data_IF_953304045841
#
_entry.id   IF_953304045841
#
_cell.length_a   1.000
_cell.length_b   1.000
_cell.length_c   1.000
_cell.angle_alpha   90.00
_cell.angle_beta   90.00
_cell.angle_gamma   90.00
#
_symmetry.space_group_name_H-M   'P 1'
#
loop_
_entity.id
_entity.type
_entity.pdbx_description
1 polymer ?
#
# COMPACT_ATOMS: atom_id res chain seq x y z
N UNK A 1 -36.75 -27.18 -22.14
CA UNK A 1 -36.66 -26.00 -21.68
C UNK A 1 -37.19 -25.87 -20.29
N UNK A 2 -35.44 -25.77 -19.24
CA UNK A 2 -35.66 -24.98 -18.02
C UNK A 2 -34.20 -24.41 -17.30
N UNK A 3 -33.67 -23.56 -17.70
CA UNK A 3 -32.50 -23.12 -17.27
C UNK A 3 -33.32 -22.54 -15.76
N UNK A 4 -32.77 -23.43 -14.54
CA UNK A 4 -32.63 -23.09 -13.20
C UNK A 4 -31.29 -21.68 -12.78
N UNK A 5 -31.73 -20.71 -13.09
CA UNK A 5 -30.81 -19.39 -13.09
C UNK A 5 -30.79 -19.66 -11.43
N UNK A 6 -29.89 -19.91 -10.83
CA UNK A 6 -29.64 -19.50 -9.51
C UNK A 6 -29.10 -18.25 -9.30
N UNK A 7 -30.07 -17.33 -8.62
CA UNK A 7 -29.52 -16.16 -8.78
C UNK A 7 -28.31 -16.06 -7.33
N UNK A 8 -27.49 -15.72 -8.24
CA UNK A 8 -26.09 -15.41 -7.01
C UNK A 8 -26.63 -14.42 -6.30
N UNK A 9 -26.47 -14.15 -5.12
CA UNK A 9 -27.05 -13.37 -4.12
C UNK A 9 -25.84 -12.38 -4.12
N UNK A 10 -26.48 -11.01 -4.46
CA UNK A 10 -25.43 -9.62 -5.05
C UNK A 10 -24.78 -9.35 -3.79
N UNK A 11 -25.36 -9.67 -2.36
CA UNK A 11 -24.35 -9.63 -1.30
C UNK A 11 -23.34 -10.46 -0.52
N UNK A 12 -23.14 -11.57 -1.04
CA UNK A 12 -22.37 -12.31 -0.44
C UNK A 12 -21.05 -12.35 -1.01
N UNK A 13 -20.28 -11.33 -0.09
CA UNK A 13 -18.84 -11.08 -0.53
C UNK A 13 -18.42 -12.57 -0.61
N UNK A 14 -16.87 -12.60 -1.55
CA UNK A 14 -16.61 -14.31 -1.27
C UNK A 14 -15.98 -14.07 0.07
N UNK A 15 -15.85 -15.48 0.25
CA UNK A 15 -14.84 -15.41 1.75
C UNK A 15 -13.52 -15.61 1.96
N UNK A 16 -13.12 -15.42 0.38
CA UNK A 16 -11.27 -14.94 0.26
C UNK A 16 -11.37 -13.79 0.25
N UNK A 17 -12.15 -13.04 -0.26
CA UNK A 17 -12.04 -11.39 0.09
C UNK A 17 -11.72 -11.23 1.59
N UNK A 18 -12.65 -11.47 2.13
CA UNK A 18 -13.12 -11.04 3.87
C UNK A 18 -11.64 -11.64 4.56
N UNK A 19 -11.13 -12.56 4.05
CA UNK A 19 -10.02 -13.55 4.59
C UNK A 19 -8.53 -12.59 3.92
N UNK A 20 -8.43 -11.68 3.15
CA UNK A 20 -7.19 -11.36 2.06
C UNK A 20 -7.32 -9.65 3.17
N UNK A 21 -8.70 -9.12 3.29
CA UNK A 21 -8.50 -7.98 4.18
C UNK A 21 -7.89 -8.05 5.59
N UNK A 22 -8.51 -8.63 6.05
CA UNK A 22 -8.01 -9.47 7.59
C UNK A 22 -6.65 -9.41 7.68
N UNK A 23 -6.18 -10.29 6.82
CA UNK A 23 -4.99 -10.61 6.48
C UNK A 23 -4.24 -8.63 6.24
N UNK A 24 -4.42 -8.37 5.61
CA UNK A 24 -4.15 -7.19 5.06
C UNK A 24 -4.05 -5.62 6.32
N UNK A 25 -5.33 -5.77 7.29
CA UNK A 25 -5.09 -5.38 8.33
C UNK A 25 -4.36 -5.68 9.61
N UNK A 26 -4.34 -6.77 9.72
CA UNK A 26 -3.25 -7.21 10.58
C UNK A 26 -1.70 -6.83 10.39
N UNK A 27 -1.46 -7.36 9.13
CA UNK A 27 -0.06 -6.76 8.64
C UNK A 27 0.80 -5.45 8.55
N UNK A 28 -0.55 -4.44 8.15
CA UNK A 28 -0.83 -2.87 8.70
C UNK A 28 -0.45 -2.61 10.06
N UNK A 29 -0.93 -3.36 11.45
CA UNK A 29 -1.28 -3.70 12.95
C UNK A 29 0.30 -4.10 13.10
N UNK A 30 0.54 -5.44 12.54
CA UNK A 30 2.08 -5.13 13.18
C UNK A 30 3.36 -4.25 12.21
N UNK A 31 2.80 -3.82 11.00
CA UNK A 31 4.00 -2.44 10.98
C UNK A 31 3.50 -1.50 11.60
N UNK A 32 2.58 -0.61 12.02
CA UNK A 32 2.25 0.39 13.48
C UNK A 32 3.38 -0.20 14.30
N UNK A 33 2.54 -1.56 15.06
CA UNK A 33 3.28 -1.77 16.82
C UNK A 33 5.34 -1.92 15.98
N UNK A 34 5.83 -2.17 15.24
CA UNK A 34 7.16 -2.02 15.08
C UNK A 34 7.45 -0.51 15.13
N UNK A 35 6.70 0.32 14.10
CA UNK A 35 7.13 2.02 13.95
C UNK A 35 6.65 2.59 15.20
N UNK A 36 5.82 2.23 16.13
CA UNK A 36 5.15 3.35 17.42
C UNK A 36 6.27 3.88 17.99
N UNK A 37 7.27 3.46 18.55
CA UNK A 37 8.25 4.03 19.72
C UNK A 37 9.73 4.86 18.52
N UNK A 38 9.77 4.52 17.26
CA UNK A 38 10.63 4.88 16.27
C UNK A 38 10.73 5.74 15.83
N UNK A 39 9.27 5.90 14.95
CA UNK A 39 8.94 6.84 14.13
C UNK A 39 7.02 6.98 14.15
N UNK A 40 6.66 7.42 15.28
CA UNK A 40 5.50 7.93 15.95
C UNK A 40 4.47 8.75 14.36
N UNK A 41 5.19 9.16 13.74
CA UNK A 41 4.55 9.63 12.76
C UNK A 41 4.30 9.03 11.49
N UNK A 42 5.27 8.05 11.37
CA UNK A 42 5.24 6.92 10.46
C UNK A 42 3.76 5.61 10.62
N UNK A 43 3.79 5.39 11.83
CA UNK A 43 2.90 4.81 12.70
C UNK A 43 1.40 5.61 12.45
N UNK A 44 1.40 6.65 12.48
CA UNK A 44 -0.14 7.80 12.55
C UNK A 44 -0.69 7.45 11.34
N UNK A 45 0.24 7.60 10.33
CA UNK A 45 -0.40 6.88 8.70
C UNK A 45 -0.93 5.76 8.70
N UNK A 46 0.50 5.11 8.99
CA UNK A 46 0.10 3.66 8.28
C UNK A 46 -1.56 3.58 9.68
N UNK A 47 -2.09 3.76 10.48
CA UNK A 47 -3.14 3.72 11.25
C UNK A 47 -3.93 4.60 10.23
N UNK A 48 -3.98 5.50 9.78
CA UNK A 48 -4.99 5.73 9.22
C UNK A 48 -5.27 5.08 7.76
N UNK A 49 -4.58 4.71 7.37
CA UNK A 49 -4.68 3.60 5.90
C UNK A 49 -5.38 2.42 6.04
N UNK A 50 -4.88 1.40 7.25
CA UNK A 50 -5.91 0.73 8.11
C UNK A 50 -7.37 0.98 8.21
N UNK A 51 -7.67 2.21 8.84
CA UNK A 51 -9.19 2.95 9.10
C UNK A 51 -9.45 3.20 7.43
N UNK A 52 -9.06 3.34 6.37
CA UNK A 52 -9.07 3.85 5.32
C UNK A 52 -9.50 2.80 5.00
N UNK A 53 -9.09 1.71 4.73
CA UNK A 53 -9.07 0.08 4.04
C UNK A 53 -10.33 -0.60 4.71
N UNK A 54 -10.38 -0.37 6.04
CA UNK A 54 -11.14 -0.73 6.81
C UNK A 54 -12.97 -0.35 6.31
N UNK A 55 -12.45 1.03 6.44
CA UNK A 55 -14.00 1.24 6.13
C UNK A 55 -14.47 1.23 4.56
N UNK A 56 -13.72 1.87 3.73
CA UNK A 56 -13.91 1.50 2.42
C UNK A 56 -14.69 -0.24 1.99
N UNK A 57 -14.08 -1.21 2.39
CA UNK A 57 -14.46 -2.17 2.90
C UNK A 57 -16.13 -2.43 3.02
N UNK A 58 -16.41 -1.53 3.69
CA UNK A 58 -17.62 -1.76 3.54
C UNK A 58 -19.04 -0.90 3.04
N UNK A 59 -18.43 -0.33 2.22
CA UNK A 59 -19.42 0.54 1.22
C UNK A 59 -18.78 -0.45 -0.29
N UNK A 60 -17.74 -0.67 -0.70
CA UNK A 60 -17.08 -1.32 -1.91
C UNK A 60 -17.38 -2.11 -2.39
N UNK A 61 -17.95 -2.38 -3.78
CA UNK A 61 -17.38 -4.07 -4.50
C UNK A 61 -15.70 -4.67 -4.07
N UNK A 62 -15.24 -5.57 -3.80
CA UNK A 62 -14.02 -6.32 -4.60
C UNK A 62 -13.61 -5.75 -4.90
N UNK A 63 -14.08 -5.49 -6.57
CA UNK A 63 -13.16 -4.89 -7.94
C UNK A 63 -12.67 -3.26 -7.68
N UNK A 64 -13.81 -2.12 -6.84
CA UNK A 64 -14.15 -1.22 -6.57
C UNK A 64 -12.86 -1.03 -5.39
N UNK A 65 -12.68 -1.73 -4.39
CA UNK A 65 -12.09 -2.13 -3.33
C UNK A 65 -10.29 -1.99 -3.49
N UNK A 66 -10.30 -2.87 -4.74
CA UNK A 66 -8.67 -3.55 -5.26
C UNK A 66 -8.37 -1.80 -5.68
N UNK A 67 -9.27 -1.42 -6.56
CA UNK A 67 -8.71 -0.16 -6.92
C UNK A 67 -8.21 1.36 -6.46
N UNK A 68 -8.97 1.08 -5.26
CA UNK A 68 -9.28 1.92 -4.18
C UNK A 68 -7.92 1.77 -3.27
N UNK A 69 -7.34 0.19 -2.80
CA UNK A 69 -6.56 0.05 -2.09
C UNK A 69 -5.36 0.51 -3.12
N UNK A 70 -5.02 -0.13 -4.31
CA UNK A 70 -3.75 0.46 -5.05
C UNK A 70 -3.78 2.17 -4.71
N UNK A 71 -4.77 3.33 -4.89
CA UNK A 71 -4.73 4.82 -4.62
C UNK A 71 -4.40 4.96 -3.13
N UNK A 72 -4.88 4.25 -1.91
CA UNK A 72 -4.38 4.62 -0.60
C UNK A 72 -2.66 3.48 -0.49
N UNK A 73 -2.33 2.46 -1.31
CA UNK A 73 -1.00 2.24 -1.44
C UNK A 73 -0.11 3.64 -1.93
N UNK A 74 -0.31 4.06 -2.68
CA UNK A 74 0.68 5.24 -3.65
C UNK A 74 0.66 5.98 -2.42
N UNK A 75 -0.73 6.31 -1.49
CA UNK A 75 -0.97 7.66 -0.58
C UNK A 75 -0.10 7.27 0.57
N UNK A 76 -0.06 6.29 1.03
CA UNK A 76 0.87 5.46 2.22
C UNK A 76 2.21 6.04 1.89
N UNK A 77 2.93 5.24 0.89
CA UNK A 77 4.06 5.92 0.75
C UNK A 77 4.72 6.94 0.66
N UNK A 78 3.73 7.52 0.10
CA UNK A 78 3.80 9.43 0.25
C UNK A 78 3.66 9.62 1.46
N UNK A 79 2.91 9.82 1.79
CA UNK A 79 2.38 10.25 3.58
C UNK A 79 3.57 9.61 4.21
N UNK A 80 4.49 8.12 4.39
CA UNK A 80 5.34 7.76 5.24
C UNK A 80 6.57 8.29 4.78
N UNK A 81 6.79 8.54 3.28
CA UNK A 81 7.91 9.48 2.72
C UNK A 81 8.05 11.02 3.86
N UNK A 82 7.14 11.41 3.71
CA UNK A 82 7.17 13.04 4.20
C UNK A 82 6.88 12.68 6.02
N UNK A 83 6.36 11.88 6.55
CA UNK A 83 6.61 11.52 7.95
C UNK A 83 8.15 11.26 8.06
N UNK A 84 9.00 10.97 7.17
CA UNK A 84 10.44 10.45 7.43
C UNK A 84 11.34 11.58 7.92
N UNK A 85 12.19 11.48 9.21
CA UNK A 85 13.36 12.52 9.21
C UNK A 85 13.98 12.53 8.21
N UNK A 86 14.55 14.12 8.21
CA UNK A 86 15.16 14.63 6.70
C UNK A 86 16.70 13.56 6.56
N UNK A 87 16.90 13.14 7.55
CA UNK A 87 18.29 12.14 7.14
C UNK A 87 17.74 11.05 6.09
N UNK A 88 16.55 9.92 7.24
CA UNK A 88 16.62 9.32 5.91
C UNK A 88 16.32 9.45 4.60
N UNK A 89 15.16 10.54 4.88
CA UNK A 89 14.73 11.01 3.48
C UNK A 89 16.03 11.16 2.26
N UNK A 90 17.24 11.46 2.85
CA UNK A 90 18.41 11.85 2.07
C UNK A 90 19.10 10.67 1.80
N UNK A 91 19.25 9.94 3.30
CA UNK A 91 19.64 8.44 2.40
C UNK A 91 19.12 7.35 1.67
N UNK A 92 17.61 8.10 1.43
CA UNK A 92 17.15 7.42 0.38
C UNK A 92 17.19 7.75 -0.85
N UNK A 93 17.57 9.05 -1.05
CA UNK A 93 17.48 9.84 -2.09
C UNK A 93 18.79 9.13 -2.61
N UNK A 94 19.70 9.48 -1.97
CA UNK A 94 21.23 8.94 -2.61
C UNK A 94 21.37 8.02 -3.02
N UNK A 95 21.09 6.51 -2.39
CA UNK A 95 20.43 5.24 -3.51
C UNK A 95 19.96 5.10 -4.37
N UNK A 96 18.79 5.96 -4.26
CA UNK A 96 17.94 6.14 -5.64
C UNK A 96 18.44 7.05 -6.65
N UNK A 97 19.43 8.08 -6.53
CA UNK A 97 20.50 8.81 -7.24
C UNK A 97 21.75 7.79 -7.76
N UNK A 98 21.98 7.38 -6.91
CA UNK A 98 22.92 5.97 -7.32
C UNK A 98 22.87 4.92 -7.94
N UNK A 99 21.00 4.25 -7.81
CA UNK A 99 20.95 3.62 -8.98
C UNK A 99 20.61 3.87 -10.28
N UNK A 100 20.01 5.25 -10.38
CA UNK A 100 19.38 5.96 -11.42
C UNK A 100 20.41 6.38 -12.19
N UNK A 101 21.95 6.89 -11.73
CA UNK A 101 22.91 7.60 -12.74
C UNK A 101 23.39 6.34 -13.48
N UNK A 102 23.44 4.80 -13.31
CA UNK A 102 23.54 3.83 -14.28
C UNK A 102 22.81 4.03 -15.71
N UNK A 103 22.05 5.17 -15.83
CA UNK A 103 20.65 4.43 -16.78
C UNK A 103 20.87 5.62 -17.78
N UNK A 104 20.66 4.99 -19.13
CA UNK A 104 20.94 6.10 -20.46
C UNK A 104 19.09 5.98 -20.82
N UNK A 105 18.28 6.16 -20.08
CA UNK A 105 16.65 6.29 -20.12
C UNK A 105 16.50 7.39 -20.13
N UNK A 106 15.26 7.88 -21.05
CA UNK A 106 14.17 9.17 -21.21
C UNK A 106 14.48 9.61 -19.76
N UNK A 107 14.24 11.48 -19.65
CA UNK A 107 14.03 11.81 -18.51
C UNK A 107 12.59 11.65 -17.86
N UNK A 108 11.49 11.01 -18.70
CA UNK A 108 10.47 10.42 -18.15
C UNK A 108 10.13 9.29 -17.55
N UNK A 109 11.33 8.12 -18.25
CA UNK A 109 11.47 6.83 -17.46
C UNK A 109 12.42 6.79 -16.41
N UNK A 110 13.13 8.26 -16.01
CA UNK A 110 14.07 8.38 -15.47
C UNK A 110 12.94 8.68 -14.04
N UNK A 111 12.30 9.68 -14.25
CA UNK A 111 11.87 10.12 -12.96
C UNK A 111 10.69 8.96 -12.51
N UNK A 112 10.23 7.93 -13.48
CA UNK A 112 8.86 6.92 -13.15
C UNK A 112 10.15 5.99 -12.02
N UNK A 113 11.28 5.35 -12.91
CA UNK A 113 12.30 4.75 -12.32
C UNK A 113 12.76 5.49 -10.56
N UNK A 114 12.78 6.60 -10.59
CA UNK A 114 13.45 7.10 -9.45
C UNK A 114 12.09 6.99 -8.45
N UNK A 115 10.92 7.18 -8.59
CA UNK A 115 9.62 7.32 -7.72
C UNK A 115 9.68 5.99 -7.21
N UNK A 116 9.79 4.35 -8.43
CA UNK A 116 9.85 3.11 -7.95
C UNK A 116 11.01 2.70 -7.05
N UNK A 117 11.76 3.16 -7.14
CA UNK A 117 13.34 2.93 -6.59
C UNK A 117 12.67 3.36 -4.96
N UNK A 118 12.06 4.97 -4.82
CA UNK A 118 11.91 5.35 -3.55
C UNK A 118 10.89 4.64 -2.65
N UNK A 119 9.51 4.18 -3.25
CA UNK A 119 8.75 3.68 -3.32
C UNK A 119 9.18 2.40 -2.67
N UNK A 120 10.41 1.73 -3.05
CA UNK A 120 10.79 0.16 -2.69
C UNK A 120 11.48 0.60 -1.56
N UNK A 121 12.58 1.37 -1.41
CA UNK A 121 13.20 1.55 -0.46
C UNK A 121 12.44 2.19 1.43
N UNK A 122 11.36 2.76 0.63
CA UNK A 122 10.51 3.09 2.02
C UNK A 122 9.58 1.74 2.09
N UNK A 123 9.49 0.92 1.63
CA UNK A 123 8.97 -0.21 1.74
C UNK A 123 10.07 -1.34 2.96
N UNK A 124 11.06 -1.38 2.05
CA UNK A 124 12.15 -1.95 3.18
C UNK A 124 12.82 -1.48 4.32
N UNK A 125 12.80 0.04 4.16
CA UNK A 125 12.93 0.63 5.68
C UNK A 125 11.97 0.25 6.66
N UNK A 126 10.72 0.42 5.91
CA UNK A 126 9.44 0.66 7.13
C UNK A 126 9.33 -0.81 7.31
N UNK A 127 9.54 -1.49 6.36
CA UNK A 127 9.34 -3.16 6.36
C UNK A 127 7.48 -3.55 6.24
N UNK A 128 6.87 -2.32 5.10
CA UNK A 128 6.15 -2.35 4.61
C UNK A 128 5.34 -3.17 4.04
N UNK A 129 4.39 -4.00 4.16
CA UNK A 129 3.54 -4.82 3.15
C UNK A 129 2.92 -4.41 2.27
N UNK A 130 2.65 -4.94 0.73
CA UNK A 130 2.39 -4.30 -0.62
C UNK A 130 0.80 -4.51 -0.29
N UNK A 131 -0.02 -3.40 -0.13
CA UNK A 131 -1.69 -3.60 -0.45
C UNK A 131 -2.18 -4.50 -1.35
N UNK A 132 -3.06 -5.35 -1.21
CA UNK A 132 -3.39 -6.03 -2.53
C UNK A 132 -4.20 -7.17 -1.89
N UNK A 133 -5.45 -7.28 -2.28
CA UNK A 133 -6.50 -8.36 -2.00
C UNK A 133 -6.56 -9.17 -3.29
N UNK A 134 -7.02 -10.39 -3.07
CA UNK A 134 -6.95 -11.82 -3.94
C UNK A 134 -5.52 -12.38 -4.56
N UNK A 135 -5.21 -12.96 -3.06
CA UNK A 135 -3.96 -13.96 -3.63
C UNK A 135 -4.14 -15.69 -3.40
#
# INVERSE_FOLDING_TARGET
MHIGQAAADPGAEPMESAGDRRRLVAELTAAVDAQHDQRPAVAAVLVRIAEQIEMASRDLTVDLLDEHIYALESAMLHECWLALSNEEQQTIDDRVEAAVTASTATEEARRRSERALRDREIRLLLNLPRLEIGR
#
